data_IF_262101069607
#
_entry.id   IF_262101069607
#
_cell.length_a   1.000
_cell.length_b   1.000
_cell.length_c   1.000
_cell.angle_alpha   90.00
_cell.angle_beta   90.00
_cell.angle_gamma   90.00
#
_symmetry.space_group_name_H-M   'P 1'
#
loop_
_entity.id
_entity.type
_entity.pdbx_description
1 polymer ?
#
# COMPACT_ATOMS: atom_id res chain seq x y z
N UNK A 1 -17.04 -2.19 -33.05
CA UNK A 1 -16.84 -1.46 -32.04
C UNK A 1 -17.57 -1.37 -30.69
N UNK A 2 -18.77 -2.17 -30.63
CA UNK A 2 -19.17 -2.88 -29.58
C UNK A 2 -17.97 -3.46 -28.98
N UNK A 3 -18.15 -4.59 -29.32
CA UNK A 3 -17.20 -5.75 -28.92
C UNK A 3 -15.88 -5.05 -28.08
N UNK A 4 -15.15 -4.23 -29.30
CA UNK A 4 -14.31 -3.63 -28.79
C UNK A 4 -13.85 -3.05 -28.13
N UNK A 5 -14.81 -1.87 -27.95
CA UNK A 5 -15.29 -1.17 -26.35
C UNK A 5 -15.28 -1.67 -25.28
N UNK A 6 -16.01 -2.63 -24.90
CA UNK A 6 -16.39 -3.87 -24.35
C UNK A 6 -15.24 -4.40 -23.42
N UNK A 7 -14.51 -5.10 -24.40
CA UNK A 7 -13.27 -5.61 -24.33
C UNK A 7 -12.58 -5.12 -23.59
N UNK A 8 -12.07 -3.46 -24.62
CA UNK A 8 -11.33 -2.33 -23.87
C UNK A 8 -11.50 -2.17 -22.56
N UNK A 9 -13.07 -1.96 -22.20
CA UNK A 9 -13.35 -1.57 -21.09
C UNK A 9 -13.19 -2.34 -20.09
N UNK A 10 -13.64 -3.57 -20.18
CA UNK A 10 -13.30 -4.77 -19.55
C UNK A 10 -11.62 -5.17 -19.50
N UNK A 11 -11.01 -5.27 -20.26
CA UNK A 11 -9.42 -5.36 -19.60
C UNK A 11 -9.03 -4.06 -19.24
N UNK A 12 -9.18 -2.76 -19.39
CA UNK A 12 -8.62 -1.59 -18.22
C UNK A 12 -9.50 -1.55 -16.84
N UNK A 13 -10.76 -2.11 -16.91
CA UNK A 13 -11.97 -2.45 -15.57
C UNK A 13 -11.15 -3.61 -14.84
N UNK A 14 -10.81 -5.07 -15.14
CA UNK A 14 -10.41 -5.92 -14.69
C UNK A 14 -8.84 -6.02 -14.59
N UNK A 15 -7.59 -5.63 -15.54
CA UNK A 15 -6.82 -6.75 -15.49
C UNK A 15 -5.39 -5.44 -15.13
N UNK A 16 -5.85 -4.08 -15.50
CA UNK A 16 -4.43 -3.15 -15.27
C UNK A 16 -5.17 -1.70 -14.77
N UNK A 17 -5.20 -1.09 -13.37
CA UNK A 17 -5.80 -0.35 -13.11
C UNK A 17 -4.37 1.22 -13.07
N UNK A 18 -4.47 2.24 -13.53
CA UNK A 18 -3.61 3.39 -13.65
C UNK A 18 -3.45 4.11 -12.66
N UNK A 19 -2.78 4.27 -10.94
CA UNK A 19 -2.65 5.22 -10.18
C UNK A 19 -1.48 5.92 -9.79
N UNK A 20 -1.50 7.09 -9.63
CA UNK A 20 -0.40 8.24 -9.15
C UNK A 20 0.11 7.85 -7.64
N UNK A 21 0.70 8.75 -7.39
CA UNK A 21 1.61 8.52 -6.32
C UNK A 21 1.61 9.58 -5.73
N UNK A 22 0.93 10.07 -4.43
CA UNK A 22 0.30 11.15 -4.14
C UNK A 22 1.73 11.99 -2.92
N UNK A 23 2.70 10.92 -2.34
CA UNK A 23 3.56 10.86 -0.93
C UNK A 23 4.26 10.10 -0.87
N UNK A 24 5.63 10.83 -0.32
CA UNK A 24 7.00 10.11 -0.33
C UNK A 24 7.07 8.73 0.80
N UNK A 25 6.01 8.10 1.19
CA UNK A 25 5.93 7.00 2.09
C UNK A 25 6.31 6.08 1.73
N UNK A 26 6.97 5.84 -0.29
CA UNK A 26 7.53 4.68 -0.65
C UNK A 26 8.85 5.25 -1.16
N UNK A 27 9.48 6.42 -1.01
CA UNK A 27 11.00 6.78 -1.18
C UNK A 27 11.87 5.89 -0.60
N UNK A 28 13.02 5.43 -0.95
CA UNK A 28 13.20 6.19 -2.63
C UNK A 28 12.95 5.51 -3.75
N UNK A 29 12.25 4.30 -3.50
CA UNK A 29 12.11 3.36 -4.41
C UNK A 29 11.04 3.94 -5.16
N UNK A 30 9.40 4.37 -4.97
CA UNK A 30 9.07 4.81 -5.18
C UNK A 30 8.69 6.74 -5.49
N UNK A 31 8.91 7.50 -6.37
CA UNK A 31 8.59 9.12 -6.39
C UNK A 31 7.52 9.44 -6.02
N UNK A 32 7.05 10.68 -5.57
CA UNK A 32 5.97 11.69 -6.00
C UNK A 32 6.02 11.88 -7.32
N UNK A 33 4.41 11.73 -7.60
CA UNK A 33 3.94 11.77 -9.51
C UNK A 33 4.34 11.03 -10.18
N UNK A 34 4.75 9.83 -9.40
CA UNK A 34 5.23 7.82 -10.07
C UNK A 34 3.63 7.88 -10.30
N UNK A 35 3.69 6.95 -11.61
CA UNK A 35 2.57 6.41 -12.23
C UNK A 35 2.55 5.01 -12.71
N UNK A 36 1.72 4.36 -12.03
CA UNK A 36 2.27 2.54 -12.10
C UNK A 36 0.47 2.32 -12.47
N UNK A 37 1.30 0.79 -12.98
CA UNK A 37 -0.32 -0.05 -12.95
C UNK A 37 0.13 -1.41 -12.33
N UNK A 38 -1.30 -1.24 -11.62
CA UNK A 38 -1.43 -2.29 -10.82
C UNK A 38 -2.77 -3.30 -11.23
N UNK A 39 -1.84 -4.59 -11.49
CA UNK A 39 -2.58 -5.60 -11.73
C UNK A 39 -3.36 -6.15 -10.69
N UNK A 40 -4.88 -6.55 -10.66
CA UNK A 40 -5.68 -7.40 -10.18
C UNK A 40 -5.66 -8.85 -10.11
N UNK A 41 -6.21 -8.72 -12.01
CA UNK A 41 -6.17 -10.71 -11.75
C UNK A 41 -5.44 -11.41 -11.54
N UNK A 42 -3.93 -11.52 -11.46
CA UNK A 42 -3.32 -12.67 -10.64
C UNK A 42 -3.67 -12.91 -9.27
N UNK A 43 -4.07 -11.89 -8.40
CA UNK A 43 -4.25 -11.36 -7.19
C UNK A 43 -5.56 -12.36 -6.25
N UNK A 44 -6.46 -12.34 -7.06
CA UNK A 44 -7.53 -12.41 -6.91
C UNK A 44 -7.80 -14.42 -6.69
N UNK A 45 -7.05 -14.94 -7.46
CA UNK A 45 -6.34 -16.53 -6.67
C UNK A 45 -5.50 -16.38 -6.17
N UNK A 46 -4.73 -15.85 -5.57
CA UNK A 46 -3.44 -16.23 -4.82
C UNK A 46 -3.50 -15.21 -3.82
N UNK A 47 -2.52 -15.64 -2.83
CA UNK A 47 -2.15 -15.09 -1.77
C UNK A 47 -1.03 -13.75 -1.96
N UNK A 48 -1.06 -12.67 -1.53
CA UNK A 48 0.00 -11.73 -1.25
C UNK A 48 1.18 -12.50 -0.87
N UNK A 49 2.28 -12.04 -1.49
CA UNK A 49 3.96 -12.56 -1.03
C UNK A 49 5.11 -11.19 -0.41
N UNK A 50 5.44 -12.01 0.36
CA UNK A 50 6.58 -10.89 0.99
C UNK A 50 7.25 -9.92 -0.45
N UNK A 51 7.42 -8.84 -0.40
CA UNK A 51 8.55 -8.18 -0.83
C UNK A 51 7.46 -7.01 -2.05
N UNK A 52 6.13 -7.72 -1.95
CA UNK A 52 5.36 -7.11 -2.93
C UNK A 52 4.56 -5.85 -2.68
N UNK A 53 4.63 -4.61 -3.27
CA UNK A 53 3.87 -3.65 -3.40
C UNK A 53 2.52 -3.68 -3.91
N UNK A 54 1.93 -3.18 -2.60
CA UNK A 54 0.30 -3.41 -2.92
C UNK A 54 -0.67 -2.65 -2.41
N UNK A 55 -1.49 -2.04 -3.46
CA UNK A 55 -2.19 -0.96 -3.45
C UNK A 55 -3.80 -1.63 -2.64
N UNK A 56 -3.95 -0.84 -1.80
CA UNK A 56 -5.49 -1.38 -0.97
C UNK A 56 -6.35 -0.27 -0.25
N UNK A 57 -7.12 -0.63 0.39
CA UNK A 57 -8.36 0.75 0.66
C UNK A 57 -7.54 1.19 2.08
N UNK A 58 -7.82 2.80 2.63
CA UNK A 58 -8.06 3.40 3.31
C UNK A 58 -8.21 2.21 5.00
N UNK A 59 -6.93 2.68 5.77
CA UNK A 59 -7.38 1.90 6.99
C UNK A 59 -8.82 2.42 7.60
N UNK A 60 -9.34 3.17 6.92
CA UNK A 60 -10.47 4.44 7.47
C UNK A 60 -12.31 3.08 6.78
N UNK A 61 -11.87 2.41 5.55
CA UNK A 61 -12.91 1.85 5.10
C UNK A 61 -12.99 0.28 5.77
N UNK A 62 -11.82 -0.63 6.50
CA UNK A 62 -11.64 -1.65 6.64
C UNK A 62 -11.78 -1.69 8.43
N UNK A 63 -11.25 -0.76 9.29
CA UNK A 63 -10.95 -0.54 10.78
C UNK A 63 -11.98 -0.27 11.02
N UNK A 64 -12.97 -0.99 12.16
CA UNK A 64 -14.23 -0.77 12.66
C UNK A 64 -14.40 0.44 13.42
N UNK A 65 -13.04 1.11 14.01
CA UNK A 65 -12.69 2.01 14.96
C UNK A 65 -12.54 3.24 13.99
N UNK A 66 -12.00 3.33 12.71
CA UNK A 66 -12.15 4.49 11.84
C UNK A 66 -13.25 4.79 11.07
N UNK A 67 -14.48 2.99 10.97
CA UNK A 67 -15.38 3.76 9.99
C UNK A 67 -16.16 4.75 10.39
N UNK A 68 -16.60 6.07 10.22
CA UNK A 68 -16.97 7.09 10.37
C UNK A 68 -18.51 6.44 9.71
N UNK A 69 -19.59 7.73 10.03
CA UNK A 69 -21.11 7.16 10.21
C UNK A 69 -21.69 7.38 8.51
N UNK A 70 -20.33 8.18 8.23
CA UNK A 70 -20.73 8.97 7.25
C UNK A 70 -20.00 8.03 5.71
N UNK A 71 -19.96 7.01 6.02
CA UNK A 71 -19.62 5.48 4.70
C UNK A 71 -20.12 6.75 3.09
N UNK A 72 -19.20 6.88 2.49
CA UNK A 72 -19.59 7.69 1.53
C UNK A 72 -20.32 6.68 -0.17
N UNK A 73 -21.97 7.00 0.00
CA UNK A 73 -22.50 6.07 -1.49
C UNK A 73 -21.72 5.30 -2.31
N UNK A 74 -22.03 4.54 -2.25
CA UNK A 74 -20.86 3.39 -3.11
C UNK A 74 -20.38 3.85 -4.68
N UNK A 75 -21.28 4.51 -5.22
CA UNK A 75 -20.71 5.19 -6.60
C UNK A 75 -19.61 6.83 -6.18
N UNK A 76 -19.73 7.07 -5.03
CA UNK A 76 -18.42 8.47 -4.75
C UNK A 76 -17.23 7.83 -4.76
N UNK A 77 -17.22 6.51 -4.56
CA UNK A 77 -15.61 6.08 -4.31
C UNK A 77 -15.26 5.91 -6.11
N UNK A 78 -15.70 5.45 -6.63
CA UNK A 78 -15.66 5.39 -7.95
C UNK A 78 -15.02 6.20 -8.83
N UNK A 79 -15.81 7.26 -8.51
CA UNK A 79 -14.99 8.87 -9.07
C UNK A 79 -14.21 9.67 -8.62
N UNK A 80 -13.78 8.73 -7.86
CA UNK A 80 -12.10 9.23 -6.69
C UNK A 80 -11.25 9.04 -7.98
N UNK A 81 -10.61 7.86 -8.98
CA UNK A 81 -9.96 7.44 -9.80
C UNK A 81 -9.96 8.18 -11.04
N UNK A 82 -11.07 8.95 -11.48
CA UNK A 82 -11.24 9.73 -12.55
C UNK A 82 -10.14 10.82 -12.62
N UNK A 83 -9.53 10.98 -14.02
CA UNK A 83 -8.56 12.54 -13.91
C UNK A 83 -9.47 14.04 -13.39
N UNK A 84 -8.64 14.51 -12.88
CA UNK A 84 -8.76 16.13 -12.35
C UNK A 84 -9.72 16.03 -11.35
N UNK A 85 -10.44 14.89 -10.79
CA UNK A 85 -11.67 14.96 -9.54
C UNK A 85 -11.00 15.10 -8.41
N UNK A 86 -9.66 14.42 -8.07
CA UNK A 86 -9.18 14.73 -7.23
C UNK A 86 -8.23 16.15 -6.80
N UNK A 87 -9.05 17.23 -8.16
CA UNK A 87 -8.56 18.94 -7.51
C UNK A 87 -9.98 19.42 -7.33
N UNK A 88 -10.45 19.22 -6.94
CA UNK A 88 -11.47 19.54 -6.15
C UNK A 88 -11.92 19.52 -4.51
N UNK A 89 -11.41 20.17 -3.78
CA UNK A 89 -11.52 19.97 -2.38
C UNK A 89 -12.94 20.08 -2.10
N UNK A 90 -12.96 18.55 -0.94
CA UNK A 90 -13.82 18.33 -0.58
C UNK A 90 -14.91 17.57 -1.12
N UNK A 91 -14.64 16.86 -2.49
CA UNK A 91 -14.93 15.78 -3.28
C UNK A 91 -14.09 14.17 -3.35
N UNK A 92 -13.25 14.47 -2.56
CA UNK A 92 -12.75 13.08 -1.93
C UNK A 92 -12.96 12.80 -0.57
N UNK A 93 -13.67 11.77 -0.61
CA UNK A 93 -13.64 11.27 0.72
C UNK A 93 -12.73 10.27 1.69
N UNK A 94 -11.74 10.37 2.63
CA UNK A 94 -10.79 9.80 3.43
C UNK A 94 -11.00 8.28 2.92
N UNK A 95 -12.35 7.56 3.33
CA UNK A 95 -12.55 5.88 3.02
C UNK A 95 -11.97 5.69 1.85
N UNK A 96 -12.18 6.94 0.80
CA UNK A 96 -11.84 6.70 -0.79
C UNK A 96 -10.52 6.40 -1.06
N UNK A 97 -10.14 7.23 -0.12
CA UNK A 97 -7.92 7.22 -0.65
C UNK A 97 -7.84 5.68 -0.96
N UNK A 98 -6.58 5.59 -1.75
CA UNK A 98 -6.12 4.32 -1.81
C UNK A 98 -4.60 4.26 -1.37
N UNK A 99 -4.25 3.77 -0.81
CA UNK A 99 -3.06 3.48 -0.09
C UNK A 99 -2.28 2.42 -0.87
N UNK A 100 -0.62 2.97 -0.80
CA UNK A 100 0.21 1.97 -1.39
C UNK A 100 1.36 1.89 -0.35
N UNK A 101 1.81 0.34 -0.23
CA UNK A 101 2.71 -0.10 0.96
C UNK A 101 3.68 -0.97 0.17
N UNK A 102 4.74 -1.58 0.89
CA UNK A 102 5.25 -3.14 0.37
C UNK A 102 4.87 -4.11 1.91
N UNK A 103 4.65 -5.20 1.30
CA UNK A 103 3.94 -6.18 2.07
C UNK A 103 5.57 -6.58 2.71
N UNK A 104 5.94 -6.87 3.99
CA UNK A 104 6.77 -7.23 5.14
C UNK A 104 6.77 -8.87 5.28
N UNK A 105 5.67 -9.15 5.62
CA UNK A 105 5.25 -10.27 6.03
C UNK A 105 3.81 -10.92 5.78
N UNK A 106 3.52 -12.28 5.73
CA UNK A 106 1.66 -12.65 5.22
C UNK A 106 1.63 -13.67 6.38
N UNK A 107 -0.10 -14.35 6.31
CA UNK A 107 -0.27 -14.66 7.69
C UNK A 107 0.61 -16.05 8.61
N UNK A 108 0.89 -16.02 9.90
CA UNK A 108 1.65 -16.73 11.02
C UNK A 108 2.88 -16.75 10.79
N UNK A 109 3.37 -15.51 10.45
CA UNK A 109 4.52 -14.79 10.28
C UNK A 109 4.67 -13.95 11.97
N UNK A 110 6.39 -14.34 12.39
CA UNK A 110 6.48 -13.29 13.81
C UNK A 110 7.03 -12.60 13.19
N UNK A 111 6.92 -11.04 13.61
CA UNK A 111 7.30 -9.72 13.17
C UNK A 111 7.82 -9.19 14.49
N UNK A 112 9.11 -8.75 14.36
CA UNK A 112 9.66 -7.53 15.11
C UNK A 112 10.13 -6.74 13.99
N UNK A 113 9.36 -4.96 14.66
CA UNK A 113 10.17 -4.03 14.30
C UNK A 113 10.82 -2.81 15.15
N UNK A 114 12.32 -2.57 14.79
CA UNK A 114 12.89 -2.62 15.91
C UNK A 114 13.46 -0.87 15.60
N UNK A 115 13.86 0.36 16.96
CA UNK A 115 13.53 1.68 16.98
C UNK A 115 14.15 2.31 15.43
N UNK A 116 14.95 1.77 14.54
CA UNK A 116 14.97 2.16 13.44
C UNK A 116 14.21 1.67 12.02
N UNK A 117 13.48 1.18 12.15
CA UNK A 117 12.33 0.48 11.10
C UNK A 117 12.48 -0.60 10.80
N UNK A 118 13.93 -1.28 10.79
CA UNK A 118 14.52 -2.44 10.12
C UNK A 118 13.63 -3.44 10.69
N UNK A 119 13.09 -4.48 10.09
CA UNK A 119 12.51 -5.77 9.91
C UNK A 119 13.39 -7.00 10.53
N UNK A 120 12.86 -8.11 11.81
CA UNK A 120 12.56 -9.30 11.42
C UNK A 120 11.57 -10.11 11.39
N UNK A 121 11.62 -11.13 10.66
CA UNK A 121 10.88 -12.13 10.49
C UNK A 121 11.05 -13.50 10.66
N UNK A 122 10.51 -14.24 11.81
CA UNK A 122 10.47 -15.38 12.12
C UNK A 122 12.10 -15.56 12.49
N UNK A 123 12.68 -14.73 12.76
CA UNK A 123 13.97 -14.54 14.58
C UNK A 123 15.09 -14.35 12.92
N UNK A 124 14.48 -13.91 11.60
CA UNK A 124 15.81 -13.67 10.38
C UNK A 124 15.64 -12.10 9.75
N UNK A 125 16.68 -11.36 10.23
CA UNK A 125 16.49 -9.68 9.51
C UNK A 125 16.01 -10.12 8.55
N UNK A 126 15.34 -9.28 7.96
CA UNK A 126 14.50 -9.31 6.34
C UNK A 126 15.68 -8.28 5.66
N UNK A 127 16.10 -9.04 4.45
CA UNK A 127 16.65 -8.22 3.94
C UNK A 127 15.75 -7.06 3.06
N UNK A 128 16.39 -6.02 2.79
CA UNK A 128 15.46 -5.16 2.52
C UNK A 128 16.37 -3.68 1.57
N UNK A 129 16.78 -4.57 0.39
CA UNK A 129 17.55 -2.85 -0.54
C UNK A 129 17.03 -1.90 -0.51
N UNK A 130 15.56 -2.15 -1.09
CA UNK A 130 14.47 -0.70 -1.40
C UNK A 130 14.32 -0.26 -0.28
N UNK A 131 14.78 0.06 0.75
CA UNK A 131 15.06 0.76 2.08
C UNK A 131 16.36 1.07 2.54
N UNK A 132 16.02 2.67 2.28
CA UNK A 132 17.49 3.34 2.23
C UNK A 132 16.83 4.33 4.03
N UNK A 133 15.94 4.97 3.79
CA UNK A 133 15.58 5.92 4.33
C UNK A 133 14.60 5.22 5.72
N UNK A 134 15.68 4.72 7.21
CA UNK A 134 15.68 4.21 8.42
C UNK A 134 15.61 5.68 9.20
N UNK A 135 14.94 5.08 10.79
CA UNK A 135 14.41 6.29 11.49
C UNK A 135 15.87 6.14 12.35
N UNK A 136 15.99 7.74 12.75
CA UNK A 136 17.06 7.86 13.49
C UNK A 136 16.95 7.91 15.19
N UNK A 137 17.89 7.21 15.78
CA UNK A 137 18.53 6.97 17.34
C UNK A 137 18.79 8.09 18.28
N UNK A 138 18.22 8.88 19.29
CA UNK A 138 18.78 9.45 19.53
C UNK A 138 20.11 8.39 20.30
N UNK A 139 21.03 9.53 21.20
CA UNK A 139 22.24 9.05 22.32
C UNK A 139 22.12 7.99 23.47
N UNK A 140 20.46 6.93 23.27
CA UNK A 140 19.97 5.72 24.07
C UNK A 140 20.02 4.85 23.16
N UNK A 141 19.71 5.20 21.94
CA UNK A 141 19.15 4.10 20.76
C UNK A 141 17.94 4.33 20.55
N UNK A 142 17.15 5.19 21.49
CA UNK A 142 15.58 5.26 21.12
C UNK A 142 15.12 6.14 19.90
N UNK A 143 14.00 5.86 19.36
CA UNK A 143 13.58 6.59 18.46
C UNK A 143 11.88 6.70 18.69
N UNK A 144 11.87 7.89 17.95
CA UNK A 144 10.10 8.22 17.66
C UNK A 144 9.52 7.30 17.15
N UNK A 145 9.84 6.21 15.78
CA UNK A 145 9.13 5.42 15.24
C UNK A 145 8.36 4.52 15.71
N UNK A 146 7.66 4.19 15.62
CA UNK A 146 6.89 2.84 16.41
C UNK A 146 7.64 1.59 16.23
N UNK A 147 7.74 1.02 17.28
CA UNK A 147 8.23 -0.49 17.28
C UNK A 147 7.16 -1.43 17.39
N UNK A 148 7.38 -2.83 16.56
CA UNK A 148 6.25 -3.91 16.74
C UNK A 148 7.16 -5.23 17.35
N UNK A 149 6.15 -5.92 17.66
CA UNK A 149 6.61 -7.65 18.00
C UNK A 149 5.06 -8.04 17.74
N UNK A 150 4.77 -8.74 17.35
CA UNK A 150 3.33 -9.54 16.33
C UNK A 150 3.63 -10.68 15.61
N UNK A 151 2.60 -11.37 15.75
CA UNK A 151 2.31 -12.64 15.08
C UNK A 151 1.14 -11.85 13.94
N UNK A 152 1.82 -11.86 12.25
CA UNK A 152 0.72 -11.55 11.40
C UNK A 152 -0.50 -12.99 11.42
N UNK A 153 -2.12 -12.42 11.61
CA UNK A 153 -2.73 -13.48 11.50
C UNK A 153 -2.99 -13.85 10.06
N UNK A 154 -4.17 -15.01 9.88
CA UNK A 154 -4.61 -15.58 8.76
C UNK A 154 -5.32 -14.60 7.93
N UNK A 155 -5.36 -15.04 6.81
CA UNK A 155 -6.22 -13.69 5.82
C UNK A 155 -5.68 -12.18 6.27
N UNK A 156 -4.40 -12.21 6.85
CA UNK A 156 -3.70 -10.30 6.54
C UNK A 156 -2.85 -10.75 6.60
N UNK A 157 -2.13 -9.25 6.06
CA UNK A 157 -0.72 -8.99 5.83
C UNK A 157 -0.50 -7.66 6.81
N UNK A 158 1.21 -7.62 6.84
CA UNK A 158 1.83 -6.37 7.85
C UNK A 158 2.52 -5.75 6.32
N UNK A 159 2.31 -4.42 6.34
CA UNK A 159 2.39 -3.46 4.92
C UNK A 159 3.29 -2.45 6.00
N UNK A 160 4.68 -1.90 5.32
CA UNK A 160 5.51 -0.84 5.77
C UNK A 160 5.37 0.09 4.67
N UNK A 161 5.54 1.51 4.42
CA UNK A 161 6.44 1.35 3.65
C UNK A 161 7.94 1.54 3.89
N UNK A 162 8.69 1.55 2.27
CA UNK A 162 10.26 2.17 2.22
C UNK A 162 10.63 3.00 2.73
N UNK A 163 9.86 3.85 2.96
CA UNK A 163 10.53 5.62 3.99
C UNK A 163 10.15 5.05 5.21
N UNK A 164 11.10 4.18 5.63
CA UNK A 164 10.52 4.07 7.20
C UNK A 164 10.82 4.96 8.34
N UNK A 165 11.06 6.25 7.86
CA UNK A 165 11.11 7.47 9.08
C UNK A 165 9.80 8.40 8.64
N UNK A 166 9.15 8.24 7.34
CA UNK A 166 7.93 8.74 7.08
C UNK A 166 6.99 8.06 6.15
N UNK A 167 6.61 7.28 7.17
CA UNK A 167 5.54 6.43 6.54
C UNK A 167 4.42 6.07 7.47
N UNK A 168 2.92 6.42 7.15
CA UNK A 168 1.89 5.84 7.71
C UNK A 168 1.16 4.68 7.53
N UNK A 169 1.99 3.81 8.14
CA UNK A 169 1.62 2.02 7.83
C UNK A 169 1.58 1.33 8.92
N UNK A 170 1.27 -0.08 8.79
CA UNK A 170 0.83 -0.76 9.88
C UNK A 170 1.59 -0.52 11.38
N UNK A 171 2.36 -0.23 11.65
CA UNK A 171 3.39 0.63 12.60
C UNK A 171 1.58 1.40 13.62
N UNK A 172 1.63 2.43 12.51
CA UNK A 172 0.59 3.64 13.11
C UNK A 172 -0.91 3.40 13.27
N UNK A 173 -0.97 2.87 12.07
CA UNK A 173 -2.98 2.57 12.21
C UNK A 173 -3.72 2.22 13.22
N UNK A 174 -4.62 3.22 13.52
CA UNK A 174 -5.49 2.89 14.94
C UNK A 174 -6.12 1.44 14.42
N UNK A 175 -6.56 0.84 15.33
CA UNK A 175 -7.43 -0.49 15.18
C UNK A 175 -6.21 -1.98 14.90
N UNK A 176 -5.01 -1.96 14.69
CA UNK A 176 -4.14 -2.65 14.20
C UNK A 176 -2.98 -2.44 13.27
N UNK A 177 -1.89 -3.26 13.37
CA UNK A 177 -1.10 -2.91 12.49
C UNK A 177 -0.85 -3.99 11.21
N UNK A 178 -2.65 -4.77 10.99
CA UNK A 178 -2.61 -5.56 9.92
C UNK A 178 -3.58 -5.31 8.64
N UNK A 179 -3.07 -5.72 7.56
CA UNK A 179 -3.94 -5.03 6.37
C UNK A 179 -4.92 -6.62 6.00
N UNK A 180 -6.20 -6.68 5.90
CA UNK A 180 -6.66 -7.38 5.81
C UNK A 180 -6.36 -7.99 3.99
N UNK A 181 -6.43 -9.27 3.64
CA UNK A 181 -6.26 -9.81 2.21
C UNK A 181 -6.80 -9.29 1.42
N UNK A 182 -8.77 -9.20 1.44
CA UNK A 182 -9.70 -8.58 0.81
C UNK A 182 -9.53 -7.07 0.38
N UNK A 183 -8.83 -6.46 1.55
CA UNK A 183 -9.12 -4.87 1.53
C UNK A 183 -7.80 -4.53 0.37
N UNK A 184 -6.89 -5.58 -0.30
CA UNK A 184 -5.71 -5.23 -1.41
C UNK A 184 -6.47 -5.00 -2.68
N UNK A 185 -6.49 -3.84 -3.37
CA UNK A 185 -7.10 -4.09 -4.52
C UNK A 185 -6.48 -4.66 -5.60
N UNK A 186 -4.52 -4.40 -5.42
CA UNK A 186 -4.12 -5.15 -6.32
C UNK A 186 -2.48 -5.26 -6.19
N UNK A 187 -1.24 -5.32 -7.19
CA UNK A 187 -0.30 -5.03 -6.62
C UNK A 187 0.17 -4.56 -8.00
N UNK A 188 0.78 -3.23 -7.47
CA UNK A 188 1.54 -2.57 -8.36
C UNK A 188 2.52 -3.05 -8.93
N UNK A 189 3.15 -3.11 -10.49
CA UNK A 189 4.43 -4.08 -11.06
C UNK A 189 4.85 -3.46 -11.81
N UNK A 190 4.64 -2.35 -12.09
CA UNK A 190 5.28 -1.80 -13.18
C UNK A 190 5.01 -0.02 -13.41
N UNK A 191 6.23 0.91 -13.60
CA UNK A 191 6.19 1.91 -13.35
C UNK A 191 6.02 3.01 -15.00
N UNK A 192 4.96 3.30 -14.92
CA UNK A 192 4.90 3.64 -16.68
C UNK A 192 5.18 5.25 -16.87
N UNK A 193 5.51 5.97 -15.75
CA UNK A 193 5.82 7.23 -15.98
C UNK A 193 6.35 7.49 -14.30
N UNK A 194 7.48 8.41 -14.63
CA UNK A 194 8.14 9.68 -16.09
C UNK A 194 8.40 8.19 -16.90
N UNK A 195 8.99 8.79 -18.29
CA UNK A 195 9.43 7.59 -18.74
C UNK A 195 10.86 7.13 -19.02
N UNK A 196 11.38 8.34 -18.36
CA UNK A 196 12.85 7.84 -18.23
C UNK A 196 13.28 7.10 -16.76
N UNK A 197 12.02 6.57 -16.57
CA UNK A 197 11.95 5.98 -15.13
C UNK A 197 11.49 4.71 -15.20
N UNK A 198 10.87 4.38 -16.36
CA UNK A 198 9.80 3.11 -16.41
C UNK A 198 10.83 2.17 -16.21
N UNK A 199 10.13 1.11 -15.94
CA UNK A 199 10.64 -0.42 -15.48
C UNK A 199 9.46 -1.27 -14.86
N UNK A 200 9.46 -2.43 -14.65
CA UNK A 200 9.19 -3.12 -13.65
C UNK A 200 9.56 -2.90 -11.42
N UNK A 201 8.74 -2.76 -11.12
CA UNK A 201 9.02 -2.99 -9.79
C UNK A 201 9.55 -4.24 -8.96
N UNK A 202 10.40 -4.36 -8.90
CA UNK A 202 10.93 -5.51 -8.58
C UNK A 202 10.60 -5.82 -7.18
N UNK A 203 10.22 -7.30 -6.90
CA UNK A 203 10.19 -7.71 -5.38
C UNK A 203 11.04 -8.31 -4.63
#
# INVERSE_FOLDING_TARGET
MLFTLALYLGIRHYVAEARFIPSGSMLPGLQIQDRLLVEKLTYAGRPPRRGEIVVFNSPHAFDPALKTTDSPPLFRCALANFPLIGLIPGVSHPACDAYIKRVVAIGGDQVTVNPRGAVTVNGVPLDEPYVTNYCTLDDQGMSLCRTLNVTVPEGHVLVLGDNRANSWDGRYWPGGPFLPEDEIIGRAFWRFWPLNRSGSLGS
#
